data_IF_141495840477
#
_entry.id   IF_141495840477
#
_cell.length_a   1.000
_cell.length_b   1.000
_cell.length_c   1.000
_cell.angle_alpha   90.00
_cell.angle_beta   90.00
_cell.angle_gamma   90.00
#
_symmetry.space_group_name_H-M   'P 1'
#
loop_
_entity.id
_entity.type
_entity.pdbx_description
1 polymer ?
#
# COMPACT_ATOMS: atom_id res chain seq x y z
N UNK A 1 12.10 6.46 -4.70
CA UNK A 1 10.74 6.75 -4.62
C UNK A 1 10.52 7.17 -3.17
N UNK A 2 10.69 8.69 -2.77
CA UNK A 2 9.93 9.26 -1.75
C UNK A 2 8.68 9.16 -1.50
N UNK A 3 8.14 7.53 -0.91
CA UNK A 3 6.83 7.69 -0.01
C UNK A 3 6.67 8.46 1.15
N UNK A 4 6.17 9.41 1.61
CA UNK A 4 6.61 10.77 2.15
C UNK A 4 5.71 10.84 3.57
N UNK A 5 4.49 10.20 3.20
CA UNK A 5 3.45 10.24 4.37
C UNK A 5 2.15 9.18 3.85
N UNK A 6 1.67 8.38 4.92
CA UNK A 6 0.83 7.50 4.73
C UNK A 6 0.08 8.12 5.84
N UNK A 7 -1.17 8.73 6.22
CA UNK A 7 -2.61 9.03 6.63
C UNK A 7 -3.39 7.92 6.92
N UNK A 8 -3.81 7.35 7.97
CA UNK A 8 -5.33 6.26 7.95
C UNK A 8 -5.91 6.82 8.49
N UNK A 9 -7.68 7.08 8.25
CA UNK A 9 -8.53 7.49 8.80
C UNK A 9 -9.64 6.29 8.81
N UNK A 10 -10.32 6.28 10.29
CA UNK A 10 -11.21 5.45 10.58
C UNK A 10 -12.77 6.17 10.40
N UNK A 11 -13.29 5.87 9.34
CA UNK A 11 -15.06 6.21 8.83
C UNK A 11 -15.99 5.45 10.02
N UNK A 12 -16.00 6.38 11.21
CA UNK A 12 -17.59 5.32 12.04
C UNK A 12 -18.18 6.45 11.83
N UNK A 13 -18.45 8.04 11.84
CA UNK A 13 -19.55 8.58 11.79
C UNK A 13 -18.92 9.93 10.85
N UNK A 14 -20.04 11.19 10.97
CA UNK A 14 -19.67 11.97 10.09
C UNK A 14 -18.69 13.33 10.64
N UNK A 15 -18.13 12.65 11.82
CA UNK A 15 -17.28 13.66 12.32
C UNK A 15 -15.94 13.20 11.59
N UNK A 16 -15.57 12.11 11.28
CA UNK A 16 -14.68 11.28 10.59
C UNK A 16 -14.16 11.24 9.04
N UNK A 17 -15.69 12.11 8.57
CA UNK A 17 -15.45 12.88 7.41
C UNK A 17 -14.80 13.79 6.95
N UNK A 18 -14.93 14.79 8.04
CA UNK A 18 -14.26 15.92 8.98
C UNK A 18 -12.97 15.81 8.85
N UNK A 19 -12.46 15.00 9.13
CA UNK A 19 -10.99 14.36 9.43
C UNK A 19 -10.61 13.87 8.64
N UNK A 20 -10.92 13.04 8.00
CA UNK A 20 -10.61 12.39 5.96
C UNK A 20 -9.89 14.05 5.46
N UNK A 21 -10.91 14.85 5.28
CA UNK A 21 -11.03 16.08 4.58
C UNK A 21 -9.65 16.57 5.31
N UNK A 22 -9.49 16.61 6.65
CA UNK A 22 -8.37 17.72 7.08
C UNK A 22 -6.92 17.27 6.67
N UNK A 23 -7.21 15.72 6.75
CA UNK A 23 -5.58 15.33 6.70
C UNK A 23 -5.54 15.03 5.02
N UNK A 24 -6.53 15.18 4.47
CA UNK A 24 -6.16 15.56 3.01
C UNK A 24 -5.47 16.44 2.53
N UNK A 25 -6.17 17.75 3.11
CA UNK A 25 -5.22 19.33 3.10
C UNK A 25 -4.16 19.36 3.58
N UNK A 26 -4.24 18.40 4.78
CA UNK A 26 -2.33 18.47 5.15
C UNK A 26 -1.50 17.90 4.38
N UNK A 27 -1.85 16.98 3.60
CA UNK A 27 -1.01 16.01 2.62
C UNK A 27 -0.88 16.78 1.30
N UNK A 28 -2.01 17.85 0.96
CA UNK A 28 -1.65 18.38 -0.69
C UNK A 28 -1.07 19.80 0.11
N UNK A 29 -0.73 20.33 1.18
CA UNK A 29 0.51 21.17 1.87
C UNK A 29 1.88 20.76 2.09
N UNK A 30 1.70 18.88 2.27
CA UNK A 30 3.30 18.35 2.01
C UNK A 30 3.40 18.58 0.89
N UNK A 31 2.67 17.84 -0.11
CA UNK A 31 3.30 17.92 -1.43
C UNK A 31 3.25 19.09 -2.53
N UNK A 32 3.20 20.22 -1.88
CA UNK A 32 3.48 21.01 -2.75
C UNK A 32 2.14 21.33 -3.56
N UNK A 33 0.97 20.61 -3.38
CA UNK A 33 0.14 21.25 -4.02
C UNK A 33 -0.56 22.35 -4.07
N UNK A 34 -1.28 23.21 -5.47
CA UNK A 34 -1.56 24.46 -5.25
C UNK A 34 -2.70 24.47 -4.44
N UNK A 35 -3.62 25.65 -4.47
CA UNK A 35 -4.56 25.59 -3.81
C UNK A 35 -5.97 24.93 -4.50
N UNK A 36 -5.75 24.94 -5.67
CA UNK A 36 -6.60 24.35 -6.67
C UNK A 36 -6.92 22.32 -6.60
N UNK A 37 -5.75 22.14 -6.83
CA UNK A 37 -5.70 20.92 -6.43
C UNK A 37 -5.74 20.30 -4.96
N UNK A 38 -4.85 21.07 -3.72
CA UNK A 38 -5.50 20.72 -2.80
C UNK A 38 -6.98 20.81 -2.08
N UNK A 39 -7.62 21.63 -2.79
CA UNK A 39 -8.97 21.14 -2.85
C UNK A 39 -9.28 20.19 -3.23
N UNK A 40 -9.19 20.42 -4.67
CA UNK A 40 -10.00 18.87 -5.48
C UNK A 40 -9.05 17.51 -4.45
N UNK A 41 -8.46 17.52 -4.06
CA UNK A 41 -8.17 16.34 -3.63
C UNK A 41 -9.21 16.45 -2.37
N UNK A 42 -9.17 17.37 -1.44
CA UNK A 42 -10.36 17.31 -0.19
C UNK A 42 -11.36 16.99 -0.44
N UNK A 43 -12.12 17.61 -1.87
CA UNK A 43 -13.14 16.86 -2.03
C UNK A 43 -13.44 15.66 -2.94
N UNK A 44 -12.07 15.13 -3.21
CA UNK A 44 -12.41 13.43 -3.70
C UNK A 44 -12.55 12.83 -2.08
N UNK A 45 -11.89 13.04 -1.21
CA UNK A 45 -11.75 12.93 -0.13
C UNK A 45 -12.98 12.80 0.68
N UNK A 46 -13.96 13.69 0.39
CA UNK A 46 -14.65 14.15 1.39
C UNK A 46 -15.79 12.96 1.03
N UNK A 47 -16.03 13.06 -0.29
CA UNK A 47 -16.77 12.12 -1.13
C UNK A 47 -16.86 10.45 -1.10
N UNK A 48 -15.80 10.12 -0.96
CA UNK A 48 -15.19 8.81 -1.11
C UNK A 48 -15.09 8.24 0.67
N UNK A 49 -14.96 9.18 1.75
CA UNK A 49 -15.45 9.18 3.17
C UNK A 49 -17.12 8.70 3.60
N UNK A 50 -17.56 9.96 2.56
CA UNK A 50 -19.38 10.09 2.89
C UNK A 50 -19.75 8.59 2.14
N UNK A 51 -19.01 8.08 1.06
CA UNK A 51 -19.41 6.77 0.30
C UNK A 51 -19.76 5.68 1.22
N UNK A 52 -18.46 5.47 1.84
CA UNK A 52 -17.90 4.80 2.68
C UNK A 52 -18.61 4.42 4.38
N UNK A 53 -19.11 6.32 4.49
CA UNK A 53 -19.69 6.00 5.72
C UNK A 53 -21.09 5.68 5.10
N UNK A 54 -22.08 6.20 4.20
CA UNK A 54 -23.50 6.03 4.14
C UNK A 54 -23.99 4.72 3.49
N UNK A 55 -22.84 4.50 2.48
CA UNK A 55 -23.50 2.91 1.88
C UNK A 55 -22.56 1.75 2.14
N UNK A 56 -21.36 1.90 3.00
CA UNK A 56 -20.89 0.88 3.17
C UNK A 56 -20.54 0.81 4.76
N UNK A 57 -21.59 1.58 5.41
CA UNK A 57 -21.84 1.63 7.07
C UNK A 57 -20.81 1.75 7.80
N UNK A 58 -19.92 2.54 7.30
CA UNK A 58 -18.39 2.97 7.83
C UNK A 58 -17.38 2.42 6.77
N UNK A 59 -15.91 2.40 7.36
CA UNK A 59 -14.96 1.55 6.96
C UNK A 59 -13.57 2.80 7.22
N UNK A 60 -12.69 2.35 6.21
CA UNK A 60 -11.23 2.80 5.90
C UNK A 60 -11.10 4.16 4.97
N UNK A 61 -10.69 5.06 5.32
CA UNK A 61 -9.31 5.50 4.48
C UNK A 61 -7.96 5.95 4.39
N UNK A 62 -7.35 5.19 3.45
CA UNK A 62 -6.10 5.30 3.15
C UNK A 62 -5.14 6.50 2.31
N UNK A 63 -4.55 7.35 3.13
CA UNK A 63 -3.93 8.36 2.28
C UNK A 63 -2.61 8.78 1.88
N UNK A 64 -1.85 8.24 0.87
CA UNK A 64 -0.91 8.27 0.82
C UNK A 64 0.08 9.16 -0.46
N UNK A 65 1.09 9.73 -0.15
CA UNK A 65 1.63 10.95 -0.75
C UNK A 65 3.21 10.51 -1.04
N UNK A 66 3.44 11.17 -1.92
CA UNK A 66 4.79 11.06 -2.93
C UNK A 66 5.02 11.82 -3.59
N UNK A 67 6.49 12.55 -3.30
CA UNK A 67 6.77 13.22 -4.00
C UNK A 67 8.61 13.54 -4.80
N UNK A 68 8.47 13.85 -5.51
CA UNK A 68 10.05 13.75 -6.34
C UNK A 68 10.39 15.12 -7.23
N UNK A 69 11.52 16.00 -6.49
CA UNK A 69 11.52 17.01 -7.30
C UNK A 69 10.06 18.17 -7.39
N UNK A 70 9.39 18.72 -8.21
CA UNK A 70 8.30 18.97 -9.21
C UNK A 70 7.38 18.12 -9.17
N UNK A 71 7.55 16.96 -9.21
CA UNK A 71 6.02 15.71 -9.20
C UNK A 71 5.76 15.25 -8.05
N UNK A 72 4.35 15.40 -7.78
CA UNK A 72 3.77 15.21 -6.37
C UNK A 72 2.67 13.91 -7.14
N UNK A 73 2.37 13.27 -6.19
CA UNK A 73 0.81 12.17 -6.22
C UNK A 73 0.78 12.03 -4.81
N UNK A 74 -0.59 12.37 -4.98
CA UNK A 74 -1.47 11.81 -3.75
C UNK A 74 -2.46 10.36 -4.51
N UNK A 75 -2.48 9.32 -3.52
CA UNK A 75 -3.14 8.19 -3.45
C UNK A 75 -4.15 7.97 -2.57
N UNK A 76 -5.75 7.67 -3.09
CA UNK A 76 -6.28 7.87 -2.23
C UNK A 76 -7.44 6.22 -1.98
N UNK A 77 -6.97 5.14 -1.34
CA UNK A 77 -7.91 4.24 -1.04
C UNK A 77 -9.16 4.26 0.11
N UNK A 78 -10.33 4.02 -0.11
CA UNK A 78 -11.25 4.44 0.05
C UNK A 78 -11.74 2.57 0.34
N UNK A 79 -11.90 2.43 1.72
CA UNK A 79 -12.51 0.84 1.52
C UNK A 79 -13.67 0.64 2.83
N UNK A 80 -15.08 -0.23 2.55
CA UNK A 80 -15.77 -0.74 3.44
C UNK A 80 -15.94 -2.51 3.19
N UNK A 81 -17.04 -2.67 4.16
CA UNK A 81 -17.10 -3.99 4.15
C UNK A 81 -18.88 -3.99 4.21
N UNK A 82 -19.46 -3.21 3.26
CA UNK A 82 -21.29 -3.07 3.71
C UNK A 82 -21.48 -4.06 1.94
N UNK A 83 -22.58 -3.76 1.46
CA UNK A 83 -23.27 -4.67 0.68
C UNK A 83 -22.77 -5.13 -1.04
N UNK A 84 -21.56 -3.64 -1.29
CA UNK A 84 -21.24 -3.78 -2.49
C UNK A 84 -22.51 -2.72 -3.21
N UNK A 85 -22.04 -2.73 -4.53
CA UNK A 85 -22.34 -1.94 -5.37
C UNK A 85 -23.36 -2.83 -6.52
N UNK A 86 -24.16 -2.95 -6.56
CA UNK A 86 -25.40 -4.14 -7.30
C UNK A 86 -24.98 -3.48 -8.48
N UNK A 87 -25.41 -2.22 -9.14
CA UNK A 87 -25.36 -1.83 -10.77
C UNK A 87 -23.95 -0.92 -10.54
N UNK A 88 -22.94 -0.96 -10.73
CA UNK A 88 -21.89 -0.30 -10.88
C UNK A 88 -21.93 0.67 -12.36
N UNK A 89 -22.64 0.64 -13.57
CA UNK A 89 -22.89 1.06 -14.44
C UNK A 89 -23.86 2.04 -13.92
N UNK A 90 -25.04 2.13 -13.74
CA UNK A 90 -25.99 3.13 -12.88
C UNK A 90 -25.42 3.93 -11.57
N UNK A 91 -24.83 3.39 -11.25
CA UNK A 91 -23.92 4.41 -10.17
C UNK A 91 -23.10 5.07 -10.47
N UNK A 92 -22.84 4.92 -11.73
CA UNK A 92 -21.58 5.94 -12.52
C UNK A 92 -22.12 7.13 -13.29
N UNK A 93 -23.53 6.80 -13.41
CA UNK A 93 -24.23 8.03 -13.98
C UNK A 93 -24.43 9.20 -13.43
N UNK A 94 -23.96 10.74 -13.72
CA UNK A 94 -24.21 11.52 -13.43
C UNK A 94 -25.56 12.19 -12.87
N UNK A 95 -26.36 12.31 -11.84
CA UNK A 95 -27.47 12.30 -11.13
C UNK A 95 -27.96 11.38 -10.49
N UNK A 96 -27.25 10.41 -10.73
CA UNK A 96 -28.06 9.18 -9.59
C UNK A 96 -27.24 8.91 -7.91
N UNK A 97 -28.25 9.24 -6.82
CA UNK A 97 -27.92 8.81 -5.72
C UNK A 97 -29.08 8.26 -5.16
N UNK A 98 -28.54 7.03 -4.17
CA UNK A 98 -29.77 6.00 -3.54
C UNK A 98 -29.70 6.46 -2.22
N UNK A 99 -28.72 7.78 -1.43
CA UNK A 99 -28.80 8.19 -0.44
C UNK A 99 -28.60 10.04 0.28
N UNK A 100 -30.04 10.63 -1.04
CA UNK A 100 -30.79 11.35 -0.74
C UNK A 100 -29.58 12.87 -1.17
N UNK A 101 -28.78 12.47 -1.71
CA UNK A 101 -27.25 13.68 -1.97
C UNK A 101 -27.78 13.88 -3.69
N UNK A 102 -27.32 15.07 -4.26
CA UNK A 102 -27.42 15.47 -5.43
C UNK A 102 -26.21 14.71 -6.11
N UNK A 103 -26.51 13.59 -6.97
CA UNK A 103 -25.88 12.24 -7.38
C UNK A 103 -25.05 12.60 -8.18
N UNK A 104 -23.49 13.56 -8.09
CA UNK A 104 -23.00 13.82 -8.61
C UNK A 104 -21.28 13.36 -8.37
N UNK A 105 -21.20 12.37 -7.12
CA UNK A 105 -20.23 11.64 -6.08
C UNK A 105 -19.42 10.95 -6.97
N UNK A 106 -19.14 10.03 -7.85
CA UNK A 106 -18.75 9.06 -8.43
C UNK A 106 -18.46 10.17 -9.66
N UNK A 107 -19.34 10.40 -10.43
CA UNK A 107 -19.07 11.06 -11.50
C UNK A 107 -17.94 12.20 -11.26
N UNK A 108 -17.99 13.18 -10.79
CA UNK A 108 -16.90 14.10 -10.07
C UNK A 108 -15.84 13.39 -9.55
N UNK A 109 -15.63 12.43 -8.93
CA UNK A 109 -14.70 11.80 -8.24
C UNK A 109 -13.68 11.20 -10.13
N UNK A 110 -14.03 10.58 -11.29
CA UNK A 110 -13.76 10.60 -12.03
C UNK A 110 -13.04 11.77 -13.26
N UNK A 111 -13.92 12.62 -13.01
CA UNK A 111 -13.47 13.99 -13.65
C UNK A 111 -12.47 14.38 -12.88
N UNK A 112 -11.97 14.25 -11.81
CA UNK A 112 -10.99 15.37 -10.89
C UNK A 112 -9.49 13.75 -10.89
N UNK A 113 -9.66 12.87 -10.85
CA UNK A 113 -8.91 11.90 -10.42
C UNK A 113 -8.10 11.79 -11.74
N UNK A 114 -6.82 11.65 -11.73
CA UNK A 114 -5.99 11.13 -12.71
C UNK A 114 -5.94 9.79 -12.91
N UNK A 115 -6.09 8.77 -11.99
CA UNK A 115 -6.62 7.30 -12.22
C UNK A 115 -8.14 7.14 -11.09
N UNK A 116 -8.49 6.24 -11.30
CA UNK A 116 -9.71 5.66 -10.84
C UNK A 116 -10.19 4.38 -10.99
N UNK A 117 -10.27 4.02 -9.84
CA UNK A 117 -10.85 2.20 -10.37
C UNK A 117 -11.89 2.11 -8.89
N UNK A 118 -12.88 1.23 -9.20
CA UNK A 118 -13.77 0.79 -8.12
C UNK A 118 -13.74 -1.01 -7.93
N UNK A 119 -13.42 -1.36 -7.34
CA UNK A 119 -13.39 -2.82 -7.37
C UNK A 119 -14.78 -3.25 -6.32
N UNK A 120 -16.08 -3.88 -6.24
CA UNK A 120 -17.07 -4.45 -5.22
C UNK A 120 -17.49 -5.11 -5.56
N UNK A 121 -18.10 -5.93 -4.66
CA UNK A 121 -18.50 -7.14 -4.63
C UNK A 121 -19.42 -7.64 -3.14
N UNK A 122 -20.00 -8.59 -2.76
CA UNK A 122 -20.85 -8.60 -2.25
C UNK A 122 -19.86 -8.44 -0.06
N UNK A 123 -18.76 -8.66 -0.60
CA UNK A 123 -17.76 -7.96 0.92
C UNK A 123 -17.50 -6.75 0.93
N UNK A 124 -17.83 -6.05 0.01
CA UNK A 124 -17.62 -4.81 0.42
C UNK A 124 -17.19 -3.86 -1.39
N UNK A 125 -16.84 -2.72 -0.94
CA UNK A 125 -16.30 -2.00 -1.86
C UNK A 125 -14.64 -0.90 -1.83
N UNK A 126 -13.91 -1.26 -2.83
CA UNK A 126 -12.88 -0.53 -2.44
C UNK A 126 -12.59 0.79 -3.63
N UNK A 127 -12.48 1.82 -3.92
CA UNK A 127 -12.50 2.74 -4.45
C UNK A 127 -10.86 3.21 -4.38
N UNK A 128 -10.20 3.41 -5.40
CA UNK A 128 -8.82 3.52 -5.46
C UNK A 128 -8.84 4.86 -6.42
N UNK A 129 -8.39 6.29 -5.88
CA UNK A 129 -8.05 7.41 -6.77
C UNK A 129 -6.39 7.70 -7.08
N UNK A 130 -6.35 8.92 -7.35
CA UNK A 130 -4.63 8.95 -7.53
C UNK A 130 -5.19 10.58 -8.34
N UNK A 131 -4.25 11.32 -7.76
CA UNK A 131 -4.30 13.00 -8.28
C UNK A 131 -2.77 13.63 -7.95
N UNK A 132 -2.73 14.07 -9.47
CA UNK A 132 -1.09 14.55 -9.85
C UNK A 132 -0.22 13.72 -10.85
N UNK A 133 0.67 13.37 -10.33
CA UNK A 133 1.67 12.34 -11.48
C UNK A 133 2.70 12.37 -10.77
N UNK A 134 3.18 10.67 -10.79
CA UNK A 134 4.19 10.21 -9.99
C UNK A 134 5.67 10.17 -10.72
N UNK A 135 6.46 9.79 -9.60
CA UNK A 135 7.80 9.54 -10.66
C UNK A 135 7.44 7.88 -11.32
N UNK A 136 8.44 8.11 -12.48
CA UNK A 136 7.67 6.76 -13.49
C UNK A 136 8.53 5.74 -12.64
N UNK A 137 8.10 4.48 -13.01
CA UNK A 137 8.51 3.31 -12.83
C UNK A 137 8.32 2.45 -13.50
N UNK A 138 9.19 1.26 -13.75
CA UNK A 138 9.04 0.31 -15.01
C UNK A 138 8.03 -0.69 -14.65
N UNK A 139 7.58 -0.64 -13.09
CA UNK A 139 6.51 -1.66 -12.48
C UNK A 139 5.14 -0.75 -12.19
N UNK A 140 4.07 -1.40 -12.10
CA UNK A 140 3.20 -0.81 -11.48
C UNK A 140 3.25 -1.05 -9.86
N UNK A 141 3.24 -0.27 -9.34
CA UNK A 141 3.47 -0.78 -7.54
C UNK A 141 2.62 0.25 -6.55
N UNK A 142 2.05 -0.44 -5.41
CA UNK A 142 1.51 0.38 -4.60
C UNK A 142 1.83 -0.44 -2.95
N UNK A 143 2.24 0.03 -2.22
CA UNK A 143 2.50 -0.38 -0.77
C UNK A 143 1.95 0.34 0.03
N UNK A 144 1.13 -0.03 1.44
CA UNK A 144 0.28 0.10 2.20
C UNK A 144 1.26 -0.32 3.40
N UNK A 145 1.13 0.45 5.20
CA UNK A 145 0.80 -0.01 5.92
C UNK A 145 0.23 0.36 6.82
N UNK A 146 -0.86 -0.29 8.16
CA UNK A 146 -1.57 0.77 8.70
C UNK A 146 -1.49 0.20 10.15
N UNK A 147 -1.43 1.02 11.30
CA UNK A 147 -1.02 1.00 12.29
C UNK A 147 -1.66 0.15 12.72
N UNK A 148 -1.38 -0.64 14.11
CA UNK A 148 -1.83 -1.02 15.14
C UNK A 148 -3.15 -0.19 15.43
N UNK A 149 -4.40 -0.71 15.56
CA UNK A 149 -5.43 -0.12 16.54
C UNK A 149 -5.26 0.35 17.24
N UNK A 150 -5.65 2.18 17.16
CA UNK A 150 -5.27 3.13 18.41
C UNK A 150 -3.54 3.77 18.78
N UNK A 151 -2.71 3.37 17.87
CA UNK A 151 -1.01 3.66 17.83
C UNK A 151 -1.32 4.39 16.19
N UNK A 152 -0.62 5.70 16.83
CA UNK A 152 -0.54 6.64 15.42
C UNK A 152 0.82 6.12 14.15
N UNK A 153 1.17 5.33 14.98
CA UNK A 153 3.18 5.30 14.30
C UNK A 153 3.12 4.26 13.86
N UNK A 154 3.11 3.16 12.68
CA UNK A 154 2.77 2.08 11.86
C UNK A 154 4.02 1.26 12.34
N UNK A 155 3.93 0.13 12.99
CA UNK A 155 5.67 -0.24 13.35
C UNK A 155 6.09 -1.01 11.69
N UNK A 156 5.82 -1.20 11.13
CA UNK A 156 5.63 -1.84 9.28
C UNK A 156 6.27 -0.47 8.69
N UNK A 157 6.83 -0.75 7.64
CA UNK A 157 7.45 0.58 6.79
C UNK A 157 8.40 -0.19 5.42
N UNK A 158 7.61 0.44 4.70
CA UNK A 158 7.89 -0.19 3.01
C UNK A 158 8.82 1.05 2.25
N UNK A 159 9.56 0.77 1.03
CA UNK A 159 10.47 1.60 0.17
C UNK A 159 10.45 0.96 -1.00
N UNK A 160 10.74 1.57 -1.72
CA UNK A 160 10.49 1.07 -3.32
C UNK A 160 11.89 2.51 -4.52
N UNK A 161 12.32 1.45 -4.76
CA UNK A 161 13.15 2.69 -5.62
C UNK A 161 13.42 1.75 -7.02
N UNK A 162 13.19 3.29 -8.18
CA UNK A 162 12.72 2.35 -9.46
C UNK A 162 14.37 2.81 -10.53
N UNK A 163 14.67 2.24 -10.98
CA UNK A 163 16.07 2.12 -12.22
C UNK A 163 15.40 1.77 -13.60
N UNK A 164 16.35 2.12 -14.46
CA UNK A 164 15.80 1.95 -15.79
C UNK A 164 15.73 0.48 -15.84
N UNK A 165 16.72 -0.22 -15.46
CA UNK A 165 16.83 -1.75 -15.44
C UNK A 165 16.25 -2.77 -14.82
N UNK A 166 16.23 -2.11 -13.28
CA UNK A 166 15.39 -2.85 -12.22
C UNK A 166 14.74 -2.07 -11.10
N UNK A 167 14.21 -2.53 -10.43
CA UNK A 167 13.52 -2.01 -9.45
C UNK A 167 13.41 -2.78 -8.37
N UNK A 168 13.96 -2.32 -6.74
CA UNK A 168 14.14 -2.60 -5.30
C UNK A 168 12.97 -2.06 -5.14
N UNK A 169 12.63 -2.86 -3.76
CA UNK A 169 11.83 -3.35 -2.97
C UNK A 169 11.74 -3.40 -1.66
N UNK A 170 11.79 -2.58 -0.65
CA UNK A 170 12.09 -3.11 0.75
C UNK A 170 10.28 -3.53 1.27
N UNK A 171 10.12 -4.46 2.51
CA UNK A 171 9.46 -4.65 3.54
C UNK A 171 10.00 -4.35 4.73
N UNK A 172 10.17 -3.94 5.57
CA UNK A 172 10.04 -4.03 7.32
C UNK A 172 8.89 -4.17 8.11
N UNK A 173 9.38 -5.15 8.97
CA UNK A 173 7.82 -4.99 10.38
C UNK A 173 9.19 -4.72 11.46
N UNK A 174 9.06 -3.46 12.26
CA UNK A 174 10.11 -3.34 13.41
C UNK A 174 9.44 -4.00 14.65
N UNK A 175 10.12 -4.59 15.57
CA UNK A 175 9.86 -5.33 16.79
C UNK A 175 8.80 -4.79 17.64
N UNK A 176 7.81 -5.08 17.82
CA UNK A 176 6.12 -4.82 18.15
C UNK A 176 5.35 -4.26 18.15
N UNK A 177 5.16 -2.50 18.59
CA UNK A 177 4.06 -1.74 17.79
C UNK A 177 4.59 -0.39 18.17
N UNK A 178 3.65 0.69 17.73
CA UNK A 178 4.04 2.01 18.04
C UNK A 178 5.24 2.88 17.42
N UNK A 179 5.78 4.26 18.38
CA UNK A 179 6.24 4.43 17.96
C UNK A 179 8.10 3.57 17.84
N UNK A 180 8.15 2.99 18.86
CA UNK A 180 10.10 1.80 19.02
C UNK A 180 10.00 1.18 17.70
N UNK A 181 8.69 0.63 17.35
CA UNK A 181 9.06 -0.23 15.89
C UNK A 181 8.86 0.44 14.37
N UNK A 182 7.74 1.47 14.53
CA UNK A 182 8.32 2.49 13.83
C UNK A 182 9.90 2.88 13.28
N UNK A 183 10.63 3.50 14.46
CA UNK A 183 11.61 3.83 14.69
C UNK A 183 12.71 2.77 14.06
N UNK A 184 12.48 1.96 14.05
CA UNK A 184 12.88 0.73 13.04
C UNK A 184 13.00 0.12 12.30
N UNK A 185 11.59 0.48 11.42
CA UNK A 185 11.38 0.22 10.20
C UNK A 185 11.85 1.58 9.35
N UNK A 186 11.81 2.83 9.99
CA UNK A 186 12.36 4.13 9.67
C UNK A 186 13.41 4.21 9.07
N UNK A 187 14.22 3.51 10.12
CA UNK A 187 15.54 3.05 10.34
C UNK A 187 16.29 1.96 8.43
N UNK A 188 15.42 0.88 8.68
CA UNK A 188 15.73 0.06 8.00
C UNK A 188 15.42 0.89 6.59
N UNK A 189 14.73 1.55 6.26
CA UNK A 189 13.86 2.21 5.11
C UNK A 189 15.34 2.93 4.46
N UNK A 190 15.56 4.08 5.71
CA UNK A 190 16.98 5.21 5.41
C UNK A 190 18.10 4.16 5.11
N UNK A 191 18.36 3.03 5.90
CA UNK A 191 19.55 2.41 5.15
C UNK A 191 19.35 1.81 3.89
N UNK A 192 18.18 1.35 3.54
CA UNK A 192 17.76 0.78 2.42
C UNK A 192 18.38 1.79 1.03
N UNK A 193 17.76 2.50 1.12
CA UNK A 193 18.03 3.62 0.43
C UNK A 193 19.42 4.27 0.16
N UNK A 194 19.84 3.90 1.34
CA UNK A 194 21.73 4.44 1.01
C UNK A 194 22.19 3.28 0.24
N UNK A 195 21.77 2.05 -0.08
CA UNK A 195 22.59 1.04 -0.09
C UNK A 195 21.58 0.57 -1.01
N UNK A 196 21.13 1.44 -2.42
CA UNK A 196 20.67 0.73 -3.50
C UNK A 196 21.29 0.29 -4.70
N UNK A 197 22.72 0.62 -4.72
CA UNK A 197 23.30 0.12 -5.52
C UNK A 197 24.07 -1.80 -5.05
N UNK A 198 23.33 -2.12 -4.13
CA UNK A 198 23.86 -3.84 -3.68
C UNK A 198 22.59 -4.31 -4.02
N UNK A 199 23.16 -5.89 -4.18
CA UNK A 199 21.97 -6.85 -3.79
C UNK A 199 21.30 -7.03 -3.09
N UNK A 200 19.93 -7.37 -2.82
CA UNK A 200 18.92 -7.99 -1.24
C UNK A 200 19.29 -8.29 -0.50
N UNK A 201 20.25 -9.43 -0.44
CA UNK A 201 21.06 -10.16 0.28
C UNK A 201 22.22 -9.13 1.10
N UNK A 202 22.78 -8.49 0.71
CA UNK A 202 23.92 -7.43 0.71
C UNK A 202 22.92 -5.91 1.55
N UNK A 203 21.85 -5.87 0.86
CA UNK A 203 21.00 -4.83 1.74
C UNK A 203 20.65 -5.26 3.10
N UNK A 204 19.91 -6.57 2.77
CA UNK A 204 19.67 -6.61 4.45
C UNK A 204 20.83 -7.19 5.76
N UNK A 205 22.23 -7.33 5.31
CA UNK A 205 23.42 -7.00 5.65
C UNK A 205 23.43 -5.86 6.17
N UNK A 206 23.81 -4.97 5.91
CA UNK A 206 23.69 -3.16 5.79
C UNK A 206 21.98 -3.31 7.12
N UNK A 207 21.48 -3.21 6.68
CA UNK A 207 20.70 -3.05 7.61
C UNK A 207 20.04 -4.23 8.91
N UNK A 208 20.93 -5.03 9.00
CA UNK A 208 21.70 -5.62 10.48
C UNK A 208 21.67 -4.86 10.89
N UNK A 209 23.08 -4.70 10.47
CA UNK A 209 24.33 -3.64 11.15
C UNK A 209 23.57 -2.26 11.54
N UNK A 210 22.94 -1.22 10.92
CA UNK A 210 22.00 -0.09 11.10
C UNK A 210 20.87 -0.56 12.48
N UNK A 211 20.13 -1.67 12.35
CA UNK A 211 19.52 -1.84 13.41
C UNK A 211 19.61 -2.39 14.80
N UNK A 212 21.45 -2.31 14.89
CA UNK A 212 21.31 -2.84 16.33
C UNK A 212 21.09 -1.93 17.82
N UNK A 213 20.99 -0.65 17.23
CA UNK A 213 20.68 0.47 17.98
C UNK A 213 19.19 0.65 18.30
N UNK A 214 18.04 -0.43 17.53
CA UNK A 214 16.98 0.02 17.53
C UNK A 214 16.14 -1.48 18.52
N UNK A 215 14.72 -1.40 17.98
CA UNK A 215 14.09 -2.51 18.51
C UNK A 215 14.38 -3.74 18.07
N UNK A 216 15.07 -4.32 16.53
CA UNK A 216 15.35 -4.87 15.56
C UNK A 216 13.83 -4.69 14.62
N UNK A 217 14.38 -5.59 13.76
CA UNK A 217 13.14 -5.79 12.57
C UNK A 217 13.18 -7.23 12.12
N UNK A 218 12.48 -7.37 11.43
CA UNK A 218 12.05 -8.53 10.17
C UNK A 218 11.84 -7.67 8.86
N UNK A 219 12.33 -8.45 8.02
CA UNK A 219 12.29 -7.78 6.37
C UNK A 219 12.39 -8.42 5.42
N UNK A 220 12.08 -8.13 4.15
CA UNK A 220 13.01 -8.63 3.18
C UNK A 220 12.70 -7.67 2.35
N UNK A 221 13.40 -8.05 1.05
CA UNK A 221 14.35 -6.95 0.34
C UNK A 221 14.00 -8.18 -1.11
N UNK A 222 13.14 -7.86 -2.58
CA UNK A 222 13.11 -7.85 -3.28
C UNK A 222 13.63 -7.06 -4.68
N UNK A 223 14.63 -7.58 -5.62
CA UNK A 223 14.25 -6.81 -6.81
C UNK A 223 14.41 -7.52 -7.75
N UNK A 224 13.45 -6.58 -8.67
CA UNK A 224 12.71 -6.77 -10.04
C UNK A 224 13.95 -6.14 -11.22
N UNK A 225 14.48 -7.30 -12.07
CA UNK A 225 15.06 -6.76 -13.27
C UNK A 225 14.49 -7.05 -14.89
N UNK A 226 14.65 -6.02 -15.37
CA UNK A 226 14.47 -5.86 -16.74
C UNK A 226 14.67 -7.15 -17.72
N UNK A 227 16.38 -7.66 -16.96
CA UNK A 227 16.36 -9.20 -17.73
C UNK A 227 15.62 -10.52 -17.55
N UNK A 228 14.07 -10.31 -16.69
CA UNK A 228 13.38 -11.43 -16.63
C UNK A 228 13.80 -11.71 -14.79
N UNK A 229 14.64 -11.50 -14.15
CA UNK A 229 15.25 -11.47 -13.22
C UNK A 229 14.53 -11.39 -12.10
N UNK A 230 13.89 -12.03 -10.85
CA UNK A 230 13.47 -11.82 -9.54
C UNK A 230 14.72 -12.31 -8.80
N UNK A 231 15.23 -11.44 -7.55
CA UNK A 231 15.88 -11.50 -6.32
C UNK A 231 15.69 -11.07 -5.19
N UNK A 232 15.52 -12.28 -4.81
CA UNK A 232 14.70 -11.97 -3.45
C UNK A 232 15.81 -12.48 -2.09
N UNK A 233 15.70 -11.75 -1.18
CA UNK A 233 16.10 -12.03 0.09
C UNK A 233 15.27 -11.69 1.58
N UNK A 234 15.28 -12.49 2.70
CA UNK A 234 14.19 -12.10 3.46
C UNK A 234 14.35 -12.94 4.74
N UNK A 235 14.39 -12.06 6.00
CA UNK A 235 14.83 -12.65 7.41
C UNK A 235 13.89 -12.35 8.18
N UNK A 236 13.22 -13.46 9.00
CA UNK A 236 11.78 -13.00 9.76
C UNK A 236 10.59 -14.16 8.95
N UNK A 237 9.73 -13.47 9.22
CA UNK A 237 8.43 -13.82 8.98
C UNK A 237 7.42 -12.94 7.67
N UNK A 238 8.39 -12.11 7.02
CA UNK A 238 7.49 -11.08 5.94
C UNK A 238 7.44 -12.46 4.98
N UNK A 239 6.10 -12.41 4.04
CA UNK A 239 5.58 -13.20 3.38
C UNK A 239 5.88 -12.43 2.25
N UNK A 240 6.28 -13.48 1.67
CA UNK A 240 6.36 -13.08 -0.20
C UNK A 240 6.12 -13.81 -1.20
N UNK A 241 4.77 -13.84 -2.05
CA UNK A 241 3.96 -14.93 -2.89
C UNK A 241 4.17 -14.03 -4.05
N UNK A 242 4.97 -15.01 -5.31
CA UNK A 242 4.70 -14.79 -6.74
C UNK A 242 3.75 -15.57 -7.28
N UNK A 243 3.07 -15.03 -8.02
CA UNK A 243 1.62 -15.25 -8.87
C UNK A 243 1.95 -15.04 -10.31
N UNK A 244 1.59 -16.36 -10.94
CA UNK A 244 1.79 -16.15 -12.62
C UNK A 244 0.67 -17.40 -12.94
N UNK A 245 -0.15 -16.97 -13.56
CA UNK A 245 -1.37 -17.68 -14.38
C UNK A 245 -2.04 -18.23 -13.31
N UNK A 246 -2.62 -17.88 -12.35
CA UNK A 246 -3.43 -18.79 -11.11
C UNK A 246 -2.26 -19.48 -10.34
N UNK A 247 -1.23 -19.37 -10.53
CA UNK A 247 0.06 -20.29 -9.93
C UNK A 247 0.59 -19.57 -8.85
N UNK A 248 0.70 -19.84 -7.27
CA UNK A 248 0.82 -19.36 -6.57
C UNK A 248 2.53 -19.82 -5.85
N UNK A 249 3.34 -18.91 -5.72
CA UNK A 249 4.75 -19.55 -5.15
C UNK A 249 5.43 -19.04 -4.35
N UNK A 250 5.20 -19.52 -3.09
CA UNK A 250 5.66 -18.47 -1.43
C UNK A 250 7.45 -18.65 -1.96
N UNK A 251 8.26 -17.44 -2.01
CA UNK A 251 9.00 -16.65 -1.45
C UNK A 251 9.72 -17.12 -0.15
N UNK A 252 10.70 -18.06 0.23
CA UNK A 252 11.00 -18.33 1.58
C UNK A 252 11.76 -17.35 2.45
N UNK A 253 11.48 -16.70 3.39
CA UNK A 253 12.43 -15.84 4.75
C UNK A 253 13.19 -16.56 5.47
N UNK A 254 14.22 -16.77 6.19
CA UNK A 254 14.64 -17.43 6.48
C UNK A 254 14.94 -16.35 8.31
N UNK A 255 14.83 -17.99 9.06
CA UNK A 255 14.85 -17.01 10.76
C UNK A 255 16.11 -16.37 11.12
N UNK A 256 15.29 -15.78 11.52
CA UNK A 256 16.39 -14.53 12.22
C UNK A 256 15.28 -12.94 12.68
N UNK A 257 16.17 -12.19 13.20
CA UNK A 257 16.15 -10.55 13.44
C UNK A 257 17.26 -9.41 12.77
N UNK A 258 17.10 -8.95 12.10
CA UNK A 258 17.91 -7.64 11.92
C UNK A 258 18.53 -7.15 13.48
N UNK A 259 19.22 -6.34 13.40
CA UNK A 259 19.65 -5.84 14.92
C UNK A 259 20.25 -6.53 15.60
N UNK A 260 19.48 -7.82 15.73
CA UNK A 260 19.98 -8.81 17.01
C UNK A 260 20.44 -10.35 16.70
N UNK A 261 19.79 -11.09 16.14
CA UNK A 261 20.57 -12.56 15.27
C UNK A 261 19.88 -12.75 14.24
N UNK A 262 21.09 -13.22 13.05
CA UNK A 262 20.71 -13.69 11.87
C UNK A 262 21.89 -14.23 11.70
N UNK A 263 21.42 -15.87 11.44
CA UNK A 263 22.10 -16.66 11.53
C UNK A 263 22.86 -17.05 9.95
N UNK A 264 22.38 -16.65 9.31
CA UNK A 264 21.91 -16.66 7.94
C UNK A 264 21.52 -16.07 6.99
N UNK A 265 22.08 -14.90 5.56
CA UNK A 265 21.27 -14.45 5.08
C UNK A 265 21.10 -15.25 3.75
N UNK A 266 20.13 -15.78 2.99
CA UNK A 266 20.37 -16.53 1.51
C UNK A 266 19.72 -15.39 0.77
N UNK A 267 20.15 -15.14 -0.71
CA UNK A 267 19.38 -14.48 -1.74
C UNK A 267 19.38 -15.63 -2.51
N UNK A 268 17.71 -15.51 -3.31
CA UNK A 268 17.45 -16.27 -4.09
C UNK A 268 16.90 -16.11 -5.45
N UNK A 269 16.80 -16.54 -6.50
CA UNK A 269 16.76 -16.14 -7.92
C UNK A 269 15.62 -16.79 -8.44
N UNK A 270 14.26 -16.12 -8.83
CA UNK A 270 13.66 -16.56 -9.19
C UNK A 270 13.37 -15.81 -10.78
N UNK A 271 12.59 -16.29 -11.88
CA UNK A 271 12.44 -15.86 -13.37
C UNK A 271 10.74 -14.65 -12.54
N UNK A 272 11.13 -13.79 -13.04
CA UNK A 272 10.41 -12.95 -13.21
C UNK A 272 9.65 -13.09 -14.66
N UNK A 273 7.93 -13.87 -14.45
CA UNK A 273 7.05 -13.55 -15.38
C UNK A 273 6.50 -12.78 -16.59
N UNK A 274 6.67 -12.59 -17.11
CA UNK A 274 5.08 -11.37 -18.20
C UNK A 274 3.95 -11.24 -17.49
N UNK A 275 3.73 -10.39 -16.63
CA UNK A 275 2.59 -9.74 -16.24
C UNK A 275 2.19 -10.58 -14.83
N UNK A 276 2.83 -10.79 -14.04
CA UNK A 276 3.77 -11.61 -12.87
C UNK A 276 3.30 -10.48 -11.32
N UNK A 277 2.56 -11.24 -10.50
CA UNK A 277 2.49 -10.21 -9.63
C UNK A 277 3.09 -11.41 -8.45
N UNK A 278 3.88 -9.86 -7.87
CA UNK A 278 4.62 -10.28 -6.42
C UNK A 278 3.69 -9.53 -5.40
N UNK A 279 3.45 -9.95 -4.48
CA UNK A 279 2.59 -9.34 -3.25
C UNK A 279 3.73 -10.16 -1.84
N UNK A 280 3.80 -9.10 -1.47
CA UNK A 280 4.66 -9.17 0.10
C UNK A 280 3.88 -8.66 1.35
N UNK A 281 3.99 -8.94 1.97
CA UNK A 281 2.73 -8.70 3.42
C UNK A 281 4.16 -8.78 4.71
N UNK A 282 3.45 -8.45 5.61
CA UNK A 282 3.65 -8.26 6.79
C UNK A 282 3.13 -9.78 7.62
N UNK A 283 3.51 -10.48 9.12
CA UNK A 283 2.22 -11.32 9.53
C UNK A 283 1.39 -10.91 9.92
N UNK A 284 0.82 -9.69 10.15
CA UNK A 284 -0.40 -8.36 10.00
C UNK A 284 -1.35 -9.11 9.33
N UNK A 285 -1.21 -9.40 8.29
CA UNK A 285 -1.95 -9.52 6.97
C UNK A 285 -1.94 -11.79 7.28
N UNK A 286 -3.20 -12.26 7.21
CA UNK A 286 -3.27 -13.44 7.22
C UNK A 286 -2.78 -14.32 6.18
N UNK A 287 -1.64 -15.45 6.44
CA UNK A 287 -1.00 -15.77 4.84
C UNK A 287 -1.65 -16.84 4.26
N UNK A 288 -3.17 -17.55 4.95
CA UNK A 288 -4.34 -17.90 3.57
C UNK A 288 -4.98 -17.12 3.21
N UNK A 289 -4.80 -16.66 2.33
CA UNK A 289 -5.89 -15.97 0.95
C UNK A 289 -5.50 -16.97 -0.70
N UNK A 290 -6.41 -16.37 -1.09
CA UNK A 290 -6.78 -16.73 -2.65
C UNK A 290 -6.78 -15.74 -3.37
N UNK A 291 -6.12 -14.91 -4.01
CA UNK A 291 -6.59 -13.98 -4.99
C UNK A 291 -7.68 -14.19 -6.45
N UNK A 292 -7.64 -15.48 -6.43
CA UNK A 292 -8.44 -16.51 -7.68
C UNK A 292 -9.85 -15.92 -7.08
N UNK A 293 -9.88 -16.48 -5.86
CA UNK A 293 -11.52 -16.19 -5.28
C UNK A 293 -11.90 -14.78 -5.38
N UNK A 294 -11.23 -13.50 -6.11
CA UNK A 294 -12.09 -12.54 -6.30
C UNK A 294 -12.02 -12.19 -7.85
N UNK A 295 -13.16 -12.75 -8.32
CA UNK A 295 -13.47 -12.51 -9.91
C UNK A 295 -12.58 -10.81 -10.27
N UNK A 296 -11.60 -10.90 -10.96
CA UNK A 296 -11.09 -9.78 -12.16
C UNK A 296 -10.10 -8.91 -11.14
N UNK A 297 -10.15 -9.35 -9.53
CA UNK A 297 -9.08 -8.65 -8.89
C UNK A 297 -7.47 -8.42 -9.26
N UNK A 298 -6.69 -10.19 -9.73
CA UNK A 298 -5.50 -9.33 -10.53
C UNK A 298 -5.10 -8.42 -11.54
N UNK A 299 -6.40 -8.63 -12.30
CA UNK A 299 -6.39 -7.03 -13.10
C UNK A 299 -6.12 -6.03 -12.89
N UNK A 300 -6.76 -5.89 -11.91
CA UNK A 300 -6.73 -4.44 -11.35
C UNK A 300 -5.58 -2.92 -10.57
N UNK A 301 -5.19 -2.01 -10.36
CA UNK A 301 -4.23 -1.19 -9.99
C UNK A 301 -3.59 -2.15 -8.55
N UNK A 302 -2.53 -2.16 -8.61
CA UNK A 302 -1.57 -3.01 -7.38
C UNK A 302 -2.46 -2.69 -5.79
N UNK A 303 -2.87 -1.14 -5.89
CA UNK A 303 -3.09 -0.28 -4.65
C UNK A 303 -4.81 -0.70 -4.41
N UNK A 304 -5.78 -1.24 -5.17
CA UNK A 304 -6.36 -2.05 -5.29
C UNK A 304 -7.03 -3.58 -4.52
N UNK A 305 -5.22 -4.38 -5.05
CA UNK A 305 -5.38 -5.66 -4.27
C UNK A 305 -5.02 -5.38 -3.03
N UNK A 306 -3.82 -4.42 -2.56
CA UNK A 306 -3.30 -4.04 -1.48
C UNK A 306 -4.31 -3.84 -0.84
N UNK A 307 -5.44 -3.41 -1.01
CA UNK A 307 -6.45 -2.83 -0.10
C UNK A 307 -8.03 -3.88 0.23
N UNK A 308 -7.78 -4.64 -0.75
CA UNK A 308 -8.79 -5.89 -0.47
C UNK A 308 -7.92 -7.70 0.63
N UNK A 309 -6.73 -7.19 0.57
CA UNK A 309 -6.37 -8.31 1.22
C UNK A 309 -5.83 -7.61 2.59
N UNK A 310 -5.73 -6.27 3.01
CA UNK A 310 -5.77 -5.30 4.15
C UNK A 310 -7.15 -5.60 4.69
N UNK A 311 -8.37 -4.90 3.78
CA UNK A 311 -10.15 -5.31 4.08
C UNK A 311 -10.10 -6.80 4.88
N UNK A 312 -9.83 -7.54 4.23
CA UNK A 312 -10.01 -9.08 4.36
C UNK A 312 -9.18 -9.88 5.46
N UNK A 313 -8.11 -9.69 5.08
CA UNK A 313 -7.10 -10.35 5.88
C UNK A 313 -6.20 -10.16 7.00
N UNK A 314 -6.60 -8.70 7.52
CA UNK A 314 -5.96 -8.32 7.95
C UNK A 314 -6.12 -8.45 9.35
N UNK A 315 -5.32 -9.12 10.50
CA UNK A 315 -5.31 -9.26 12.26
C UNK A 315 -5.65 -7.72 12.60
N UNK A 316 -6.82 -7.87 13.43
CA UNK A 316 -7.42 -7.03 14.67
C UNK A 316 -6.21 -6.29 15.81
N UNK A 317 -4.82 -7.30 16.08
CA UNK A 317 -4.09 -6.87 17.20
C UNK A 317 -2.92 -6.92 16.31
N UNK A 318 -2.46 -6.29 15.52
CA UNK A 318 -1.56 -5.85 14.68
C UNK A 318 -0.87 -4.27 13.62
N UNK A 319 0.32 -4.39 13.87
CA UNK A 319 0.30 -3.55 12.34
C UNK A 319 0.54 -4.24 11.16
N UNK A 320 0.10 -3.79 10.16
CA UNK A 320 -0.13 -4.76 8.51
C UNK A 320 -0.04 -4.02 7.39
N UNK A 321 1.02 -4.36 6.81
CA UNK A 321 1.57 -3.80 5.35
C UNK A 321 1.51 -4.42 4.03
N UNK A 322 0.65 -4.74 3.04
CA UNK A 322 1.12 -5.02 1.84
C UNK A 322 1.47 -4.37 0.74
N UNK A 323 2.52 -4.87 0.36
CA UNK A 323 3.04 -4.55 -1.24
C UNK A 323 2.61 -5.33 -2.44
N UNK A 324 1.94 -4.50 -3.52
CA UNK A 324 2.03 -5.63 -4.42
C UNK A 324 2.49 -4.88 -5.71
N UNK A 325 3.07 -5.68 -6.19
CA UNK A 325 4.02 -5.27 -7.47
C UNK A 325 3.48 -6.23 -8.93
N UNK A 326 3.22 -5.53 -9.76
CA UNK A 326 3.05 -6.23 -11.38
C UNK A 326 3.92 -5.47 -12.70
N UNK A 327 4.22 -6.41 -13.30
CA UNK A 327 4.66 -6.51 -14.15
C UNK A 327 3.78 -5.70 -15.31
N UNK A 328 4.41 -4.42 -15.58
CA UNK A 328 3.28 -4.05 -16.85
C UNK A 328 3.15 -5.06 -18.67
#
# INVERSE_FOLDING_TARGET
MEVILTEFVSVTDQSSVGEARRAAMTMGQRLGFDETRGGELALLVTEVSRNVLVHGGGGQIILAGARNGDRSLARVLAMDSGPGIGDLTRAMRDGYSTGGTMGGGLGAIKRIATNFEIFTSSSGTIVFLEIGSGPACPLSIAGMAVPYPGERFCGDGWACECFADRTLVLLADGLGHGWGASEAAQEAITTFRRHTDKSPGAILGYLHDALRKTRGAVAAVAEIRSDGKLLYAGVGNISAVLLQNGVSRSLMSHNGTLGMVVPRIQELQFPWPQGGILILHSDGVQTRWDLASYAGLASRHPAVIAGALLRDFRRSRDDASVIVIKGL
#
